data_IF_750960419711
#
_entry.id   IF_750960419711
#
_cell.length_a   1.000
_cell.length_b   1.000
_cell.length_c   1.000
_cell.angle_alpha   90.00
_cell.angle_beta   90.00
_cell.angle_gamma   90.00
#
_symmetry.space_group_name_H-M   'P 1'
#
loop_
_entity.id
_entity.type
_entity.pdbx_description
1 polymer ?
#
# COMPACT_ATOMS: atom_id res chain seq x y z
N UNK A 1 0.49 -28.49 39.47
CA UNK A 1 -0.15 -28.06 38.48
C UNK A 1 0.84 -27.59 37.60
N UNK A 2 1.40 -28.53 36.69
CA UNK A 2 2.15 -28.06 35.25
C UNK A 2 1.41 -28.01 34.31
N UNK A 3 0.64 -27.49 33.70
CA UNK A 3 -0.46 -27.36 32.67
C UNK A 3 0.06 -25.74 32.23
N UNK A 4 0.42 -25.89 30.34
CA UNK A 4 1.20 -25.06 29.92
C UNK A 4 2.78 -24.57 30.39
N UNK A 5 3.33 -25.37 30.96
CA UNK A 5 4.51 -25.01 31.15
C UNK A 5 5.30 -24.97 29.80
N UNK A 6 5.32 -26.46 29.03
CA UNK A 6 5.83 -26.69 27.87
C UNK A 6 4.91 -25.13 26.95
N UNK A 7 4.15 -25.03 26.88
CA UNK A 7 4.05 -24.35 25.77
C UNK A 7 4.45 -22.76 25.73
N UNK A 8 4.65 -22.13 27.70
CA UNK A 8 5.10 -21.42 27.81
C UNK A 8 6.75 -21.33 27.44
N UNK A 9 7.52 -22.37 27.70
CA UNK A 9 8.96 -22.43 26.77
C UNK A 9 8.80 -22.51 25.76
N UNK A 10 8.02 -23.36 25.02
CA UNK A 10 7.91 -23.29 24.00
C UNK A 10 7.71 -21.78 23.22
N UNK A 11 6.78 -20.79 23.94
CA UNK A 11 6.15 -19.39 23.14
C UNK A 11 7.70 -18.68 23.82
N UNK A 12 8.38 -18.84 24.81
CA UNK A 12 9.47 -18.12 24.94
C UNK A 12 10.65 -18.24 24.14
N UNK A 13 10.88 -19.87 23.64
CA UNK A 13 11.44 -20.26 22.39
C UNK A 13 11.48 -19.43 21.14
N UNK A 14 9.91 -18.83 20.80
CA UNK A 14 9.62 -18.27 19.70
C UNK A 14 10.15 -16.90 19.45
N UNK A 15 10.39 -16.91 18.62
CA UNK A 15 10.59 -15.46 17.65
C UNK A 15 9.88 -14.14 17.94
N UNK A 16 10.34 -13.09 18.68
CA UNK A 16 9.74 -12.24 19.21
C UNK A 16 9.11 -11.60 17.86
N UNK A 17 8.09 -11.87 17.19
CA UNK A 17 7.08 -11.83 16.09
C UNK A 17 7.01 -9.65 15.91
N UNK A 18 6.51 -9.13 17.56
CA UNK A 18 6.70 -8.05 17.31
C UNK A 18 7.66 -7.10 16.92
N UNK A 19 8.92 -7.60 17.15
CA UNK A 19 10.01 -7.08 16.33
C UNK A 19 10.19 -7.34 14.95
N UNK A 20 9.25 -7.76 14.43
CA UNK A 20 9.36 -8.09 12.30
C UNK A 20 7.99 -7.21 12.41
N UNK A 21 7.30 -6.59 13.51
CA UNK A 21 5.94 -5.87 12.93
C UNK A 21 6.78 -4.01 13.32
N UNK A 22 5.77 -3.17 12.28
CA UNK A 22 6.73 -1.81 12.48
C UNK A 22 5.74 -0.95 14.12
N UNK A 23 7.06 -0.69 14.28
CA UNK A 23 6.20 -0.67 15.97
C UNK A 23 5.74 0.77 16.07
N UNK A 24 6.11 1.52 15.20
CA UNK A 24 5.25 3.06 15.40
C UNK A 24 3.82 3.28 14.02
N UNK A 25 3.68 2.57 13.84
CA UNK A 25 2.41 2.42 12.26
C UNK A 25 1.76 0.96 13.52
N UNK A 26 0.87 1.12 14.15
CA UNK A 26 0.06 -0.37 14.37
C UNK A 26 -0.62 -0.52 14.01
N UNK A 27 -1.77 -2.16 13.55
CA UNK A 27 -2.62 -2.11 13.05
C UNK A 27 -3.71 -1.19 13.38
N UNK A 28 -5.01 -0.28 12.72
CA UNK A 28 -5.88 -0.02 13.05
C UNK A 28 -6.99 -0.98 13.86
N UNK A 29 -7.49 -0.91 14.64
CA UNK A 29 -8.27 -1.70 15.81
C UNK A 29 -9.78 -1.66 14.69
N UNK A 30 -10.02 -0.97 14.12
CA UNK A 30 -11.51 -0.91 13.34
C UNK A 30 -11.28 -0.55 11.68
N UNK A 31 -11.95 -1.51 10.72
CA UNK A 31 -11.97 -1.75 9.21
C UNK A 31 -11.75 0.14 8.91
N UNK A 32 -12.93 0.69 9.64
CA UNK A 32 -12.73 2.45 9.18
C UNK A 32 -11.94 3.24 9.70
N UNK A 33 -11.15 2.79 10.54
CA UNK A 33 -9.79 3.79 10.61
C UNK A 33 -8.95 3.11 9.86
N UNK A 34 -8.50 2.18 8.97
CA UNK A 34 -7.77 1.22 8.27
C UNK A 34 -7.90 2.39 7.09
N UNK A 35 -9.61 2.27 6.35
CA UNK A 35 -9.78 3.02 5.19
C UNK A 35 -9.67 4.56 5.21
N UNK A 36 -9.53 4.96 6.33
CA UNK A 36 -9.25 6.74 6.63
C UNK A 36 -7.90 7.08 6.46
N UNK A 37 -6.94 5.78 7.20
CA UNK A 37 -5.81 6.54 7.01
C UNK A 37 -4.71 5.81 5.63
N UNK A 38 -5.43 6.32 4.60
CA UNK A 38 -4.75 6.86 3.11
C UNK A 38 -3.62 6.97 3.24
N UNK A 39 -2.73 6.10 2.79
CA UNK A 39 -1.17 6.87 2.93
C UNK A 39 -0.26 5.99 3.26
N UNK A 40 -0.76 5.67 5.07
CA UNK A 40 -0.21 4.72 5.53
C UNK A 40 -0.66 3.13 5.10
N UNK A 41 -1.79 2.67 4.78
CA UNK A 41 -2.55 1.58 4.51
C UNK A 41 -2.81 1.58 2.86
N UNK A 42 -2.58 0.75 2.00
CA UNK A 42 -3.24 0.24 1.42
C UNK A 42 -4.02 -0.75 1.20
N UNK A 43 -5.48 -0.58 0.21
CA UNK A 43 -5.99 -2.05 0.53
C UNK A 43 -4.82 -3.36 -0.32
N UNK A 44 -5.27 -4.69 0.25
CA UNK A 44 -4.82 -5.79 -0.45
C UNK A 44 -5.58 -6.39 -1.35
N UNK A 45 -4.95 -6.10 -2.87
CA UNK A 45 -6.03 -6.34 -4.17
C UNK A 45 -6.67 -7.59 -4.05
N UNK A 46 -6.11 -8.38 -3.55
CA UNK A 46 -6.86 -10.08 -3.73
C UNK A 46 -7.54 -10.48 -2.26
N UNK A 47 -7.93 -9.35 -1.30
CA UNK A 47 -8.32 -9.08 0.09
C UNK A 47 -9.44 -8.02 0.15
N UNK A 48 -10.15 -7.32 -0.80
CA UNK A 48 -10.84 -5.59 -0.77
C UNK A 48 -12.16 -6.33 -0.57
N UNK A 49 -12.75 -5.39 -0.31
CA UNK A 49 -14.25 -5.53 -0.07
C UNK A 49 -15.45 -5.20 -0.94
N UNK A 50 -14.47 -4.34 -2.07
CA UNK A 50 -15.07 -4.10 -3.42
C UNK A 50 -14.66 -5.26 -4.64
N UNK A 51 -13.48 -6.03 -4.20
CA UNK A 51 -13.26 -6.95 -5.49
C UNK A 51 -14.10 -8.44 -5.31
N UNK A 52 -13.13 -9.27 -5.46
CA UNK A 52 -13.63 -10.92 -4.99
C UNK A 52 -13.50 -11.25 -3.50
N UNK A 53 -14.14 -11.01 -2.86
CA UNK A 53 -14.36 -11.22 -1.10
C UNK A 53 -13.65 -12.81 -0.90
N UNK A 54 -13.27 -13.08 -1.77
CA UNK A 54 -12.56 -14.88 -0.80
C UNK A 54 -11.19 -14.83 -0.66
N UNK A 55 -11.07 -14.16 -0.91
CA UNK A 55 -10.09 -13.61 0.80
C UNK A 55 -8.96 -14.65 0.94
N UNK A 56 -8.65 -15.57 -0.36
CA UNK A 56 -8.18 -17.36 -0.44
C UNK A 56 -7.26 -17.34 0.65
N UNK A 57 -6.07 -16.88 0.97
CA UNK A 57 -5.03 -17.01 2.05
C UNK A 57 -5.55 -16.14 3.72
N UNK A 58 -6.57 -15.43 3.44
CA UNK A 58 -7.25 -14.95 5.04
C UNK A 58 -8.58 -14.89 5.00
N UNK A 59 -8.81 -16.48 5.25
CA UNK A 59 -10.28 -16.89 4.82
C UNK A 59 -11.28 -16.11 6.19
N UNK A 60 -12.62 -16.12 6.14
CA UNK A 60 -13.14 -14.71 7.29
C UNK A 60 -12.88 -13.90 7.47
N UNK A 61 -11.46 -12.82 6.90
CA UNK A 61 -11.46 -11.45 6.45
C UNK A 61 -12.32 -11.04 5.54
N UNK A 62 -13.08 -9.89 5.64
CA UNK A 62 -13.48 -9.52 4.25
C UNK A 62 -13.09 -8.13 3.54
N UNK A 63 -11.78 -7.86 4.38
CA UNK A 63 -10.93 -6.70 3.87
C UNK A 63 -9.71 -6.89 4.18
N UNK A 64 -8.65 -6.73 3.30
CA UNK A 64 -7.38 -6.93 4.51
C UNK A 64 -6.43 -5.31 4.11
N UNK A 65 -6.31 -4.47 4.70
CA UNK A 65 -5.13 -3.70 4.47
C UNK A 65 -3.51 -3.79 4.43
N UNK A 66 -2.63 -3.54 3.79
CA UNK A 66 -1.12 -3.13 3.54
C UNK A 66 -0.82 -2.34 4.58
N UNK A 67 0.27 -2.19 5.46
CA UNK A 67 1.22 -1.17 5.46
C UNK A 67 1.94 -0.25 4.30
N UNK A 68 2.25 0.54 4.13
CA UNK A 68 3.11 1.58 3.28
C UNK A 68 4.68 1.18 3.75
N UNK A 69 4.75 1.35 5.09
CA UNK A 69 6.41 1.00 5.73
C UNK A 69 6.76 -0.20 5.79
N UNK A 70 8.02 -0.58 6.03
CA UNK A 70 8.41 -2.03 5.89
C UNK A 70 9.42 -1.22 7.11
N UNK A 71 9.81 -2.64 8.24
CA UNK A 71 10.32 -2.89 9.20
C UNK A 71 11.97 -2.55 8.55
N UNK A 72 12.87 -2.81 9.34
CA UNK A 72 14.55 -2.67 8.85
C UNK A 72 14.43 -4.41 8.38
N UNK A 73 14.02 -4.98 8.87
CA UNK A 73 14.08 -6.60 8.03
C UNK A 73 13.34 -6.27 6.66
N UNK A 74 13.02 -5.27 6.16
CA UNK A 74 12.48 -5.50 4.77
C UNK A 74 10.97 -6.36 4.76
N UNK A 75 10.54 -6.72 5.49
CA UNK A 75 8.99 -6.97 6.41
C UNK A 75 8.12 -5.80 6.61
N UNK A 76 6.89 -6.01 5.46
CA UNK A 76 5.26 -5.22 5.71
C UNK A 76 4.52 -6.07 6.68
N UNK A 77 3.57 -5.14 7.08
CA UNK A 77 2.59 -5.44 8.04
C UNK A 77 1.30 -5.71 7.37
N UNK A 78 0.46 -6.89 7.34
CA UNK A 78 -1.09 -6.67 6.37
C UNK A 78 -1.98 -7.05 7.92
N UNK A 79 -3.21 -5.96 8.06
CA UNK A 79 -4.02 -6.26 8.70
C UNK A 79 -5.46 -6.33 8.32
N UNK A 80 -6.16 -7.93 8.73
CA UNK A 80 -7.24 -8.10 8.39
C UNK A 80 -8.32 -7.66 9.24
N UNK A 81 -9.29 -7.26 8.63
CA UNK A 81 -10.73 -6.80 9.16
C UNK A 81 -11.90 -8.24 8.89
N UNK A 82 -12.61 -8.75 10.07
CA UNK A 82 -13.53 -9.25 10.00
C UNK A 82 -15.28 -8.56 9.30
N UNK A 83 -16.07 -9.48 9.21
CA UNK A 83 -16.97 -8.82 8.73
C UNK A 83 -17.95 -7.60 9.58
N UNK A 84 -18.05 -8.02 10.66
CA UNK A 84 -18.40 -7.09 11.97
C UNK A 84 -16.82 -6.16 11.91
N UNK A 85 -16.21 -5.40 11.09
CA UNK A 85 -15.18 -4.48 10.73
C UNK A 85 -14.36 -4.67 11.80
N UNK A 86 -13.97 -5.19 12.76
CA UNK A 86 -12.85 -5.76 13.83
C UNK A 86 -11.56 -6.15 13.43
N UNK A 87 -10.83 -5.82 13.61
CA UNK A 87 -9.08 -6.46 13.11
C UNK A 87 -9.26 -7.91 14.00
N UNK A 88 -9.03 -8.47 12.86
CA UNK A 88 -9.15 -9.98 13.33
C UNK A 88 -7.72 -10.25 14.18
N UNK A 89 -7.85 -11.21 15.42
CA UNK A 89 -6.85 -11.17 15.79
C UNK A 89 -5.37 -12.26 14.99
N UNK A 90 -3.91 -12.43 15.69
CA UNK A 90 -3.19 -13.31 15.22
C UNK A 90 -2.77 -14.07 16.24
N UNK A 91 -3.50 -14.65 16.46
CA UNK A 91 -3.74 -15.65 17.51
C UNK A 91 -2.11 -16.78 16.94
N UNK A 92 -1.16 -16.98 17.47
CA UNK A 92 -0.21 -17.79 17.08
C UNK A 92 0.71 -17.70 15.54
N UNK A 93 1.39 -16.99 15.31
CA UNK A 93 2.04 -17.16 14.58
C UNK A 93 3.22 -18.43 14.47
N UNK A 94 3.27 -19.49 13.70
CA UNK A 94 3.74 -20.77 13.86
C UNK A 94 4.88 -20.94 12.42
N UNK A 95 5.56 -20.56 12.54
CA UNK A 95 6.52 -21.16 10.92
C UNK A 95 6.21 -22.24 10.40
N UNK A 96 5.11 -22.66 10.12
CA UNK A 96 4.54 -24.01 9.09
C UNK A 96 4.73 -23.43 7.64
N UNK A 97 4.33 -24.96 7.44
CA UNK A 97 3.92 -24.50 5.34
C UNK A 97 2.68 -24.14 5.03
N UNK A 98 2.00 -24.06 6.17
CA UNK A 98 0.40 -23.74 6.32
C UNK A 98 0.17 -22.61 6.90
N UNK A 99 1.09 -21.20 6.79
CA UNK A 99 0.41 -20.26 7.89
C UNK A 99 -0.95 -19.32 6.60
N UNK A 100 -0.71 -20.09 5.39
CA UNK A 100 -1.58 -19.71 4.62
C UNK A 100 -3.25 -20.08 4.42
N UNK A 101 -3.22 -21.36 5.39
CA UNK A 101 -4.21 -22.09 5.40
C UNK A 101 -5.11 -22.32 6.51
N UNK A 102 -4.32 -21.64 7.65
CA UNK A 102 -5.50 -21.18 8.63
C UNK A 102 -5.53 -19.61 9.44
N UNK A 103 -6.74 -19.22 9.62
CA UNK A 103 -6.84 -17.55 10.32
C UNK A 103 -5.82 -16.99 10.87
N UNK A 104 -4.93 -15.71 10.18
CA UNK A 104 -3.92 -15.20 10.76
C UNK A 104 -3.73 -13.86 10.20
N UNK A 105 -4.59 -12.74 11.15
CA UNK A 105 -3.78 -11.20 10.77
C UNK A 105 -2.50 -11.03 11.34
N UNK A 106 -2.10 -9.85 10.77
CA UNK A 106 -0.87 -9.40 11.44
C UNK A 106 0.35 -10.38 11.52
N UNK A 107 0.01 -11.34 9.92
CA UNK A 107 1.63 -12.28 9.16
C UNK A 107 2.41 -11.40 9.26
N UNK A 108 3.43 -10.72 9.28
CA UNK A 108 5.04 -10.10 8.81
C UNK A 108 4.86 -10.64 7.46
N UNK A 109 4.81 -9.93 6.52
CA UNK A 109 4.68 -10.39 4.92
C UNK A 109 5.99 -10.09 4.16
N UNK A 110 6.73 -10.96 4.36
CA UNK A 110 8.07 -10.41 3.78
C UNK A 110 8.45 -9.55 2.79
N UNK A 111 7.20 -9.67 1.85
CA UNK A 111 6.74 -9.16 0.45
C UNK A 111 5.59 -8.76 0.23
N UNK A 112 5.06 -7.96 -0.95
CA UNK A 112 4.16 -7.99 -2.02
C UNK A 112 4.33 -9.14 -2.40
N UNK A 113 3.17 -10.03 -3.28
CA UNK A 113 4.23 -10.31 -4.28
C UNK A 113 4.53 -9.93 -5.37
N UNK A 114 5.01 -10.22 -6.45
CA UNK A 114 5.84 -9.31 -7.47
C UNK A 114 5.00 -9.17 -8.46
N UNK A 115 5.19 -7.90 -9.09
CA UNK A 115 4.33 -7.47 -10.20
C UNK A 115 3.76 -5.93 -9.97
N UNK A 116 2.48 -5.20 -10.62
CA UNK A 116 2.05 -4.12 -10.69
C UNK A 116 1.06 -4.14 -9.56
N UNK A 117 0.76 -3.13 -8.48
CA UNK A 117 -0.11 -2.81 -8.07
C UNK A 117 -0.76 -1.32 -8.03
N UNK A 118 -2.27 -1.27 -7.36
CA UNK A 118 -2.50 0.11 -7.39
C UNK A 118 -2.40 0.50 -5.69
N UNK A 119 -1.73 1.59 -5.92
CA UNK A 119 -1.48 2.35 -4.37
C UNK A 119 -2.18 2.62 -3.96
N UNK A 120 -3.45 3.54 -4.88
CA UNK A 120 -4.63 4.48 -4.84
C UNK A 120 -5.20 4.89 -6.07
N UNK A 121 -6.62 4.69 -5.74
CA UNK A 121 -7.53 5.15 -6.53
C UNK A 121 -8.65 6.14 -6.59
N UNK A 122 -8.68 6.90 -7.09
CA UNK A 122 -10.70 7.31 -6.86
C UNK A 122 -11.37 7.93 -8.37
N UNK A 123 -12.35 7.07 -8.33
CA UNK A 123 -12.92 7.21 -9.34
C UNK A 123 -14.43 7.97 -9.15
N UNK A 124 -14.93 8.96 -9.77
CA UNK A 124 -15.63 9.95 -9.20
C UNK A 124 -16.33 10.26 -10.43
N UNK A 125 -16.93 11.21 -11.05
CA UNK A 125 -17.60 12.09 -12.20
C UNK A 125 -16.81 13.38 -12.17
N UNK A 126 -16.40 13.53 -11.40
CA UNK A 126 -15.40 14.98 -11.16
C UNK A 126 -14.03 14.47 -10.78
N UNK A 127 -13.10 13.51 -10.25
CA UNK A 127 -12.04 13.09 -10.29
C UNK A 127 -11.56 11.67 -10.59
N UNK A 128 -10.47 11.13 -11.45
CA UNK A 128 -10.38 9.95 -11.90
C UNK A 128 -8.84 9.63 -11.76
N UNK A 129 -8.11 9.54 -10.33
CA UNK A 129 -7.47 9.39 -10.12
C UNK A 129 -6.30 8.07 -10.03
N UNK A 130 -5.67 7.87 -10.24
CA UNK A 130 -4.55 6.43 -10.42
C UNK A 130 -3.36 6.24 -10.19
N UNK A 131 -3.25 5.70 -8.88
CA UNK A 131 -1.62 5.45 -8.89
C UNK A 131 -1.37 4.44 -8.83
N UNK A 132 -0.07 3.90 -9.06
CA UNK A 132 0.49 2.21 -9.29
C UNK A 132 1.91 2.10 -9.08
N UNK A 133 1.86 0.71 -7.77
CA UNK A 133 3.13 0.63 -7.82
C UNK A 133 3.49 -0.41 -8.37
N UNK A 134 5.16 -0.85 -9.20
CA UNK A 134 5.55 -2.10 -9.49
C UNK A 134 6.18 -2.28 -8.11
N UNK A 135 6.31 -3.73 -7.54
CA UNK A 135 6.94 -4.74 -6.85
C UNK A 135 7.60 -5.61 -7.50
N UNK A 136 9.30 -5.66 -7.35
CA UNK A 136 10.26 -6.57 -7.60
C UNK A 136 10.98 -7.06 -6.72
N UNK A 137 11.12 -8.55 -7.17
CA UNK A 137 12.69 -9.08 -5.87
C UNK A 137 13.86 -8.09 -5.75
N UNK A 138 14.24 -8.03 -4.57
CA UNK A 138 15.59 -6.99 -4.48
C UNK A 138 17.15 -7.97 -5.10
N UNK A 139 17.80 -7.14 -5.28
CA UNK A 139 18.65 -7.48 -6.05
C UNK A 139 19.28 -8.61 -5.14
N UNK A 140 20.10 -9.84 -5.63
CA UNK A 140 20.75 -10.76 -4.69
C UNK A 140 22.17 -10.06 -3.88
N UNK A 141 22.02 -10.59 -2.20
CA UNK A 141 22.65 -10.36 -1.57
C UNK A 141 24.70 -10.24 -2.05
N UNK A 142 25.32 -9.78 -1.59
CA UNK A 142 27.28 -9.89 -2.04
C UNK A 142 27.41 -11.55 -2.20
N UNK A 143 26.72 -12.45 -1.58
CA UNK A 143 27.09 -14.17 -1.56
C UNK A 143 26.09 -14.91 -2.54
N UNK A 144 25.74 -14.14 -3.52
CA UNK A 144 24.53 -14.49 -4.26
C UNK A 144 22.93 -14.92 -4.03
N UNK A 145 23.05 -14.79 -2.69
CA UNK A 145 21.72 -15.32 -2.07
C UNK A 145 20.52 -14.58 -2.73
N UNK A 146 19.68 -14.97 -2.96
CA UNK A 146 18.45 -14.69 -2.69
C UNK A 146 17.59 -14.37 -1.97
N UNK A 147 17.18 -13.17 -1.68
CA UNK A 147 16.35 -12.22 -0.50
C UNK A 147 15.03 -12.72 -0.96
N UNK A 148 14.25 -13.35 0.12
CA UNK A 148 12.50 -13.45 0.00
C UNK A 148 12.13 -12.57 0.38
N UNK A 149 12.20 -11.25 -0.21
CA UNK A 149 11.20 -10.36 0.02
C UNK A 149 10.83 -9.19 -1.51
N UNK A 150 9.97 -8.39 -1.25
CA UNK A 150 9.88 -7.21 -2.47
C UNK A 150 10.23 -5.99 -2.54
N UNK A 151 10.54 -5.31 -3.07
CA UNK A 151 10.69 -3.75 -2.99
C UNK A 151 10.21 -2.84 -4.30
N UNK A 152 9.58 -2.06 -3.91
CA UNK A 152 8.61 -0.93 -5.00
C UNK A 152 9.88 -0.10 -5.69
N UNK A 153 10.02 -0.41 -6.58
CA UNK A 153 11.05 0.08 -7.72
C UNK A 153 10.63 0.91 -8.77
N UNK A 154 9.32 1.02 -8.79
CA UNK A 154 8.66 1.49 -9.83
C UNK A 154 7.32 2.35 -9.40
N UNK A 155 6.81 3.49 -10.11
CA UNK A 155 5.58 4.40 -9.67
C UNK A 155 5.60 4.73 -10.85
N UNK A 156 3.79 4.49 -11.11
CA UNK A 156 3.02 5.25 -11.92
C UNK A 156 2.14 6.14 -11.34
N UNK A 157 1.74 7.33 -12.15
CA UNK A 157 0.57 7.99 -11.18
C UNK A 157 0.18 9.11 -12.38
N UNK A 158 -1.16 9.25 -12.66
CA UNK A 158 -2.00 9.82 -13.47
C UNK A 158 -3.39 10.47 -12.95
N UNK A 159 -3.65 11.61 -13.19
CA UNK A 159 -5.09 12.62 -12.14
C UNK A 159 -5.57 13.15 -13.39
N UNK A 160 -7.13 12.88 -13.50
CA UNK A 160 -7.69 12.98 -14.74
C UNK A 160 -7.23 12.63 -15.82
N UNK A 161 -7.36 14.13 -17.16
CA UNK A 161 -6.80 13.88 -17.72
C UNK A 161 -5.02 14.51 -18.23
N UNK A 162 -4.58 14.38 -16.70
CA UNK A 162 -3.07 14.92 -16.91
C UNK A 162 -2.24 13.93 -18.06
N UNK A 163 -0.91 14.55 -17.84
CA UNK A 163 0.20 13.73 -18.43
C UNK A 163 0.49 12.14 -17.53
N UNK A 164 0.64 11.17 -17.60
CA UNK A 164 1.13 10.40 -17.05
C UNK A 164 2.62 9.81 -16.70
N UNK A 165 2.56 10.09 -15.34
CA UNK A 165 4.46 10.07 -14.85
C UNK A 165 4.20 9.09 -14.39
N UNK A 166 5.78 8.36 -14.70
CA UNK A 166 6.24 7.07 -14.56
C UNK A 166 7.60 7.04 -13.74
N UNK A 167 8.06 7.05 -12.45
CA UNK A 167 9.37 6.86 -11.86
C UNK A 167 10.16 5.37 -11.10
N UNK A 168 10.96 5.32 -12.29
CA UNK A 168 11.66 4.03 -11.71
C UNK A 168 12.85 4.04 -11.00
N UNK A 169 13.13 3.40 -10.42
CA UNK A 169 14.70 3.42 -9.68
C UNK A 169 15.34 2.67 -10.38
N UNK A 170 16.67 3.47 -10.45
CA UNK A 170 17.57 2.98 -11.49
C UNK A 170 18.20 1.59 -10.64
N UNK A 171 18.88 0.35 -11.66
CA UNK A 171 19.45 -0.77 -10.97
C UNK A 171 21.16 -0.01 -10.72
N UNK A 172 22.12 -1.18 -9.64
CA UNK A 172 23.43 -0.65 -9.04
C UNK A 172 24.41 0.31 -10.18
N UNK A 173 24.51 -0.34 -11.21
CA UNK A 173 25.38 -0.32 -12.19
C UNK A 173 25.33 1.28 -13.23
N UNK A 174 23.64 1.23 -12.83
CA UNK A 174 23.14 2.75 -13.81
C UNK A 174 22.88 4.03 -12.44
N UNK A 175 23.43 3.71 -11.54
CA UNK A 175 22.84 5.10 -10.24
C UNK A 175 24.10 5.85 -10.19
N UNK A 176 25.06 5.73 -11.32
CA UNK A 176 26.25 6.64 -10.83
C UNK A 176 26.04 8.03 -10.43
N UNK A 177 25.32 8.94 -11.64
CA UNK A 177 24.82 10.27 -12.17
C UNK A 177 23.58 10.13 -11.60
N UNK A 178 22.21 9.21 -12.07
CA UNK A 178 20.92 9.50 -11.33
C UNK A 178 20.80 7.98 -10.71
N UNK A 179 19.85 8.58 -9.73
CA UNK A 179 19.29 7.70 -8.60
C UNK A 179 17.61 6.54 -9.38
N UNK A 180 17.19 8.15 -10.04
CA UNK A 180 15.79 7.51 -10.56
C UNK A 180 15.83 7.90 -12.34
N UNK A 181 15.08 7.03 -12.81
CA UNK A 181 14.28 7.34 -14.11
C UNK A 181 13.25 8.02 -14.29
N UNK A 182 13.04 9.59 -15.10
CA UNK A 182 11.64 9.86 -14.90
C UNK A 182 10.81 9.99 -16.07
N UNK A 183 10.52 9.25 -16.38
CA UNK A 183 9.09 9.35 -17.66
C UNK A 183 7.63 9.88 -17.51
N UNK A 184 7.44 10.94 -18.73
CA UNK A 184 6.12 11.70 -18.72
C UNK A 184 5.83 11.54 -20.23
N UNK A 185 4.69 10.61 -20.19
CA UNK A 185 3.91 10.32 -21.39
C UNK A 185 4.77 9.21 -22.12
N UNK A 186 5.74 8.79 -21.59
CA UNK A 186 6.38 7.90 -22.55
C UNK A 186 7.97 8.40 -22.61
N UNK A 187 8.23 9.75 -22.81
CA UNK A 187 9.40 10.26 -22.87
C UNK A 187 10.23 10.18 -21.70
N UNK A 188 11.63 10.74 -21.12
CA UNK A 188 12.24 10.68 -20.71
C UNK A 188 13.01 11.86 -20.34
N UNK A 189 12.77 12.55 -19.03
CA UNK A 189 12.89 14.08 -18.31
C UNK A 189 14.08 14.08 -17.34
N UNK A 190 14.66 15.19 -17.57
CA UNK A 190 16.12 15.48 -16.27
C UNK A 190 16.07 16.37 -15.91
N UNK A 191 16.23 16.58 -14.78
CA UNK A 191 16.54 17.75 -13.83
C UNK A 191 17.80 18.04 -13.32
N UNK A 192 19.15 18.07 -13.91
CA UNK A 192 20.48 18.09 -13.96
C UNK A 192 20.12 19.85 -14.07
N UNK A 193 19.96 20.27 -14.67
CA UNK A 193 20.10 21.98 -14.73
C UNK A 193 19.09 22.71 -13.58
N UNK A 194 19.86 24.23 -13.52
CA UNK A 194 18.83 24.66 -12.27
C UNK A 194 17.47 25.44 -12.45
N UNK A 195 17.58 25.46 -14.02
CA UNK A 195 16.25 25.89 -14.50
C UNK A 195 15.42 24.75 -14.84
N UNK A 196 15.94 23.26 -14.96
CA UNK A 196 15.15 22.22 -14.80
C UNK A 196 14.47 21.36 -14.23
N UNK A 197 15.00 22.07 -12.67
CA UNK A 197 14.61 21.80 -11.23
C UNK A 197 12.92 21.82 -11.05
N UNK A 198 12.25 22.56 -11.77
CA UNK A 198 10.66 22.48 -11.43
C UNK A 198 10.60 22.38 -13.44
N UNK A 199 9.47 21.38 -13.56
CA UNK A 199 9.00 21.01 -14.94
C UNK A 199 7.46 21.25 -14.24
N UNK A 200 6.69 21.63 -15.46
CA UNK A 200 5.59 22.06 -15.76
C UNK A 200 4.56 21.24 -16.55
N UNK A 201 3.76 20.35 -16.55
CA UNK A 201 3.11 19.09 -18.13
C UNK A 201 1.99 19.43 -17.62
N UNK A 202 0.96 18.43 -18.85
CA UNK A 202 -0.27 19.59 -18.64
C UNK A 202 -1.09 18.37 -17.35
N UNK A 203 -0.85 19.27 -16.65
CA UNK A 203 -1.85 18.50 -15.06
C UNK A 203 -1.01 18.22 -14.40
N UNK A 204 -0.03 18.13 -14.70
CA UNK A 204 1.09 18.04 -13.69
C UNK A 204 2.30 18.82 -13.57
N UNK A 205 3.06 18.87 -12.44
CA UNK A 205 4.06 19.95 -11.83
C UNK A 205 5.25 18.47 -11.69
N UNK A 206 6.46 18.61 -11.84
CA UNK A 206 7.51 18.01 -11.42
C UNK A 206 8.55 18.39 -10.77
N UNK A 207 9.04 18.39 -9.77
CA UNK A 207 9.86 19.05 -8.97
C UNK A 207 11.23 18.02 -8.31
N UNK A 208 12.40 18.77 -8.52
CA UNK A 208 13.50 17.79 -7.95
C UNK A 208 14.15 19.09 -6.85
N UNK A 209 14.35 18.52 -6.19
CA UNK A 209 14.75 19.64 -5.01
C UNK A 209 16.20 20.51 -5.07
N UNK A 210 16.69 21.60 -5.49
CA UNK A 210 17.35 22.21 -5.90
C UNK A 210 19.45 22.32 -5.48
N UNK A 211 19.16 21.02 -3.80
CA UNK A 211 20.53 20.93 -3.59
C UNK A 211 20.48 19.15 -4.17
N UNK A 212 19.37 18.77 -4.43
CA UNK A 212 19.47 17.05 -4.76
C UNK A 212 19.81 17.10 -6.72
N UNK A 213 21.23 16.57 -6.55
CA UNK A 213 21.36 16.85 -7.98
C UNK A 213 21.71 14.95 -8.30
N UNK A 214 21.08 14.14 -7.92
CA UNK A 214 21.26 12.54 -7.99
C UNK A 214 20.15 12.58 -8.35
N UNK A 215 19.08 13.16 -8.52
CA UNK A 215 18.09 12.83 -8.53
C UNK A 215 16.94 11.51 -7.69
N UNK A 216 17.83 11.65 -6.44
CA UNK A 216 17.31 10.24 -5.40
C UNK A 216 15.79 11.37 -4.91
N UNK A 217 15.24 12.65 -5.33
CA UNK A 217 14.12 12.99 -4.08
C UNK A 217 13.58 13.63 -5.11
N UNK A 218 12.00 13.35 -5.47
CA UNK A 218 11.22 14.01 -6.49
C UNK A 218 9.67 14.06 -5.64
N UNK A 219 9.76 15.33 -6.05
CA UNK A 219 8.03 15.71 -5.71
C UNK A 219 6.76 15.77 -6.92
N UNK A 220 6.19 15.30 -7.02
CA UNK A 220 5.04 15.41 -8.33
C UNK A 220 3.90 15.83 -7.73
N UNK A 221 3.36 17.00 -8.12
CA UNK A 221 2.35 17.71 -7.50
C UNK A 221 1.25 17.55 -9.05
N UNK A 222 0.05 17.54 -8.50
CA UNK A 222 -1.21 16.86 -9.46
C UNK A 222 -2.08 18.85 -9.53
N UNK A 223 -2.93 19.44 -10.32
CA UNK A 223 -3.30 20.24 -10.53
C UNK A 223 -4.31 20.50 -9.53
N UNK A 224 -5.16 18.94 -9.10
CA UNK A 224 -5.98 18.99 -8.07
C UNK A 224 -5.63 18.84 -6.70
N UNK A 225 -4.40 18.74 -6.66
CA UNK A 225 -3.66 18.86 -5.19
C UNK A 225 -3.16 17.89 -4.76
N UNK A 226 -3.31 16.62 -5.15
CA UNK A 226 -2.18 15.17 -4.95
C UNK A 226 -0.74 15.86 -5.48
N UNK A 227 -0.88 15.54 -4.25
CA UNK A 227 1.30 15.28 -3.72
C UNK A 227 1.85 13.86 -3.73
N UNK A 228 2.67 13.76 -4.47
CA UNK A 228 3.40 12.61 -4.45
C UNK A 228 4.96 12.76 -3.84
N UNK A 229 5.25 12.20 -3.10
CA UNK A 229 6.86 12.34 -2.66
C UNK A 229 7.68 11.19 -2.67
N UNK A 230 8.35 11.20 -4.17
CA UNK A 230 9.50 9.62 -3.58
C UNK A 230 10.76 10.12 -3.26
N UNK A 231 11.42 9.01 -2.83
CA UNK A 231 12.88 9.13 -2.04
C UNK A 231 13.20 7.55 -2.48
N UNK A 232 14.74 7.93 -3.36
CA UNK A 232 15.05 6.64 -3.22
C UNK A 232 16.28 6.74 -2.51
N UNK A 233 16.63 5.24 -2.06
CA UNK A 233 17.57 4.45 -1.17
C UNK A 233 17.51 3.21 -2.05
N UNK A 234 19.49 3.45 -2.63
CA UNK A 234 19.86 1.79 -3.08
C UNK A 234 18.62 1.04 -3.71
N UNK A 235 18.31 1.48 -5.00
CA UNK A 235 17.50 0.78 -5.92
C UNK A 235 15.99 0.49 -5.14
N UNK A 236 15.62 1.18 -3.86
CA UNK A 236 14.08 1.33 -3.49
C UNK A 236 13.62 2.29 -3.11
N UNK A 237 12.43 2.14 -3.75
CA UNK A 237 11.81 3.85 -3.80
C UNK A 237 11.29 3.73 -2.74
N UNK A 238 10.87 4.82 -1.26
CA UNK A 238 9.83 5.41 -0.39
C UNK A 238 9.22 6.41 -1.24
N UNK A 239 7.71 6.12 -0.78
CA UNK A 239 6.76 7.00 -1.79
C UNK A 239 6.05 7.01 -0.77
N UNK A 240 5.70 8.50 -0.22
CA UNK A 240 4.34 9.35 0.33
C UNK A 240 3.87 10.00 -0.41
N UNK A 241 2.43 9.66 -0.09
CA UNK A 241 1.08 10.22 -1.00
C UNK A 241 0.06 11.21 -0.01
N UNK A 242 0.29 12.50 -0.59
CA UNK A 242 -1.27 13.53 0.16
C UNK A 242 -1.82 13.68 -0.67
N UNK A 243 -3.57 13.22 -0.06
CA UNK A 243 -4.79 13.51 -0.82
C UNK A 243 -5.29 14.77 -0.36
N UNK A 244 -5.64 15.38 -0.78
CA UNK A 244 -6.51 16.44 -0.50
C UNK A 244 -8.08 16.02 0.10
N UNK A 245 -8.60 16.90 0.69
CA UNK A 245 -9.62 16.91 1.50
C UNK A 245 -10.71 16.58 0.60
N UNK A 246 -10.99 16.93 -0.77
CA UNK A 246 -11.67 16.65 -1.83
C UNK A 246 -11.97 14.96 -2.07
N UNK A 247 -10.80 14.15 -2.00
CA UNK A 247 -10.82 13.05 -2.17
C UNK A 247 -10.90 12.37 -1.24
N UNK A 248 -11.65 12.86 0.31
CA UNK A 248 -12.52 12.13 1.23
C UNK A 248 -13.73 11.16 0.78
N UNK A 249 -13.68 10.09 0.72
CA UNK A 249 -14.94 9.01 0.20
C UNK A 249 -16.45 9.83 0.77
N UNK A 250 -17.05 9.66 -0.01
CA UNK A 250 -18.57 10.18 0.58
C UNK A 250 -18.91 8.75 0.60
N UNK A 251 -19.34 8.33 1.70
CA UNK A 251 -20.19 6.66 2.03
C UNK A 251 -21.27 7.53 0.67
N UNK A 252 -21.52 6.68 -0.09
CA UNK A 252 -23.03 6.29 -1.00
C UNK A 252 -23.54 5.20 0.08
N UNK A 253 -23.66 5.13 1.40
CA UNK A 253 -24.25 4.42 2.18
C UNK A 253 -24.70 5.13 3.62
N UNK A 254 -24.85 6.81 3.49
CA UNK A 254 -25.52 6.98 4.79
C UNK A 254 -27.09 6.83 4.00
N UNK A 255 -27.86 5.66 4.49
CA UNK A 255 -29.22 5.03 4.48
C UNK A 255 -29.85 6.51 5.53
N UNK A 256 -30.67 7.44 4.78
CA UNK A 256 -31.54 8.24 5.44
C UNK A 256 -32.57 7.46 5.90
N UNK A 257 -32.16 6.99 7.10
CA UNK A 257 -33.48 5.94 7.64
C UNK A 257 -34.90 7.37 8.48
N UNK A 258 -34.54 8.94 8.16
CA UNK A 258 -35.65 9.18 8.18
C UNK A 258 -35.91 9.91 6.84
N UNK A 259 -35.89 9.12 5.52
CA UNK A 259 -36.25 9.94 4.11
C UNK A 259 -37.56 8.61 4.44
N UNK A 260 -39.25 9.42 4.08
CA UNK A 260 -40.35 8.46 3.75
C UNK A 260 -40.37 7.65 2.50
N UNK A 261 -39.75 8.05 2.05
CA UNK A 261 -39.90 7.69 0.09
C UNK A 261 -39.29 6.51 -0.12
N UNK A 262 -38.47 5.76 0.88
CA UNK A 262 -37.79 4.46 0.56
C UNK A 262 -38.77 3.20 1.89
N UNK A 263 -39.69 2.61 1.47
CA UNK A 263 -40.29 1.54 2.38
C UNK A 263 -39.36 0.66 3.33
N UNK A 264 -40.25 0.28 4.42
CA UNK A 264 -39.18 -0.62 5.44
C UNK A 264 -38.73 -1.73 4.27
N UNK A 265 -37.32 -2.36 4.91
CA UNK A 265 -36.27 -3.10 4.65
C UNK A 265 -36.40 -4.39 4.66
N UNK A 266 -37.64 -4.73 5.37
CA UNK A 266 -38.13 -6.25 5.83
C UNK A 266 -39.33 -6.76 4.67
N UNK A 267 -39.20 -5.83 3.83
CA UNK A 267 -40.23 -6.32 2.63
C UNK A 267 -39.43 -7.11 1.72
N UNK A 268 -37.75 -6.92 1.61
CA UNK A 268 -36.97 -7.31 0.04
C UNK A 268 -36.80 -9.15 0.42
N UNK A 269 -37.25 -9.77 1.88
CA UNK A 269 -36.99 -11.32 2.02
C UNK A 269 -38.50 -11.60 2.24
N UNK A 270 -39.51 -11.17 1.66
CA UNK A 270 -40.22 -12.51 2.08
C UNK A 270 -41.00 -12.59 0.15
N UNK A 271 -40.50 -13.90 0.06
CA UNK A 271 -41.64 -14.57 -0.96
C UNK A 271 -40.79 -14.98 -2.42
N UNK A 272 -39.97 -15.98 -2.62
CA UNK A 272 -40.15 -16.86 -3.66
C UNK A 272 -41.16 -17.85 -3.06
N UNK A 273 -42.45 -17.87 -3.99
CA UNK A 273 -43.31 -19.03 -4.76
C UNK A 273 -43.86 -18.38 -5.72
#
# INVERSE_FOLDING_TARGET
MEICQEWYDYDGRLGNFNMELEPKIPCPCNLDQALTDIGRFTALPDCDMEGDHLCYQTQGAKHCVLSSSAVWTGAGQMCCYDYEGWLMFSDDFEYNDQYLRFYSAGVPYRAHPWGYYILAMMKSPRHDLMVQGRLEQPPQTIWEGDVRATVLTGLAARDNRSSTVQVFARKDFRRWRYKTDVYVDGVRIYFDMPWKKIQTFHGVTIRNPPRNMNQSELDIMFSTGVGIRIQESQGLLNVIMALPENYKERNSMTFDFNNPEFGNPWDLFSTEN
#
